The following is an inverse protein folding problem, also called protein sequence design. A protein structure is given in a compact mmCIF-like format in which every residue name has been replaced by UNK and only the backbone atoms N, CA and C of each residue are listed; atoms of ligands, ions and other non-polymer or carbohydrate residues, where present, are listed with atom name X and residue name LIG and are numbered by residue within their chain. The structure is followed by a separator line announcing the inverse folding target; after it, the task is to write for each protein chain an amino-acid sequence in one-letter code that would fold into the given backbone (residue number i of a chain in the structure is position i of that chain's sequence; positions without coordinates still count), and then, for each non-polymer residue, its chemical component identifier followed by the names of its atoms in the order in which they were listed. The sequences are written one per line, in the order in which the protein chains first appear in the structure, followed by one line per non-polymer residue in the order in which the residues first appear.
data_IF_315604041593
#
_entry.id   IF_315604041593
#
_cell.length_a   1.000
_cell.length_b   1.000
_cell.length_c   1.000
_cell.angle_alpha   90.00
_cell.angle_beta   90.00
_cell.angle_gamma   90.00
#
_symmetry.space_group_name_H-M   'P 1'
#
loop_
_entity.id
_entity.type
_entity.pdbx_description
1 polymer ?
#
# COMPACT_ATOMS: atom_id res chain seq x y z
N UNK A 1 4.73 7.64 40.54
CA UNK A 1 5.72 7.32 40.24
C UNK A 1 5.71 5.82 39.51
N UNK A 2 6.45 6.18 38.02
CA UNK A 2 6.22 5.47 36.89
C UNK A 2 6.19 4.49 37.00
N UNK A 3 5.22 3.00 36.50
CA UNK A 3 5.73 1.74 36.54
C UNK A 3 6.94 1.33 35.23
N UNK A 4 7.62 0.77 35.88
CA UNK A 4 9.09 0.44 34.96
C UNK A 4 8.33 -0.32 34.19
N UNK A 5 8.57 -0.15 32.24
CA UNK A 5 8.26 -1.17 31.30
C UNK A 5 9.39 -2.28 31.40
N UNK A 6 9.35 -3.24 31.14
CA UNK A 6 10.01 -4.19 30.51
C UNK A 6 10.00 -4.70 29.34
N UNK A 7 11.13 -4.65 28.32
CA UNK A 7 10.91 -4.83 27.02
C UNK A 7 11.29 -5.92 27.26
N UNK A 8 10.66 -7.12 26.70
CA UNK A 8 11.25 -8.54 26.43
C UNK A 8 11.38 -8.80 24.81
N UNK A 9 11.94 -8.32 24.20
CA UNK A 9 11.89 -8.09 22.72
C UNK A 9 10.68 -8.83 21.69
N UNK A 10 10.89 -8.59 20.20
CA UNK A 10 9.98 -9.10 19.53
C UNK A 10 8.43 -8.28 19.81
N UNK A 11 8.65 -7.00 20.25
CA UNK A 11 6.85 -6.04 20.59
C UNK A 11 6.65 -6.62 21.70
N UNK A 12 7.04 -7.36 22.57
CA UNK A 12 6.12 -7.17 23.79
C UNK A 12 6.85 -6.45 24.80
N UNK A 13 5.94 -5.71 25.07
CA UNK A 13 5.85 -5.36 26.65
C UNK A 13 5.34 -5.42 27.88
N UNK A 14 5.79 -5.73 28.97
CA UNK A 14 4.99 -6.06 30.24
C UNK A 14 4.84 -4.83 31.41
N UNK A 15 3.52 -4.53 31.52
CA UNK A 15 3.41 -3.90 32.46
C UNK A 15 2.91 -4.27 33.53
N UNK A 16 2.90 -3.76 34.90
CA UNK A 16 2.50 -4.08 36.31
C UNK A 16 1.47 -3.59 36.92
N UNK A 17 0.48 -3.85 36.63
CA UNK A 17 -0.58 -2.94 37.46
C UNK A 17 -0.62 -3.09 38.87
N UNK A 18 -1.21 -1.94 39.96
CA UNK A 18 -0.85 -1.98 41.16
C UNK A 18 -1.65 -2.66 41.90
N UNK A 19 -2.31 -3.70 41.30
CA UNK A 19 -3.41 -4.98 41.84
C UNK A 19 -2.50 -6.18 41.47
N UNK A 20 -1.01 -5.92 41.07
CA UNK A 20 -0.10 -7.15 40.48
C UNK A 20 -0.45 -8.08 39.58
N UNK A 21 -1.65 -7.81 39.08
CA UNK A 21 -1.30 -8.63 37.31
C UNK A 21 -0.33 -7.76 36.53
N UNK A 22 -0.01 -8.84 35.74
CA UNK A 22 1.12 -8.37 34.74
C UNK A 22 -0.20 -8.61 33.40
N UNK A 23 -0.06 -7.17 32.78
CA UNK A 23 -0.47 -7.19 31.54
C UNK A 23 0.88 -7.47 30.37
N UNK A 24 0.90 -8.40 29.08
CA UNK A 24 1.07 -8.29 28.10
C UNK A 24 0.47 -7.75 27.38
N UNK A 25 1.63 -6.82 26.58
CA UNK A 25 1.05 -5.91 25.59
C UNK A 25 2.02 -6.18 24.07
N UNK A 26 1.29 -6.43 23.54
CA UNK A 26 1.71 -6.91 22.10
C UNK A 26 2.00 -5.61 21.16
N UNK A 27 2.96 -5.26 20.75
CA UNK A 27 2.28 -4.29 20.10
C UNK A 27 3.37 -4.51 18.63
N UNK A 28 2.61 -4.47 17.57
CA UNK A 28 2.02 -4.97 16.38
C UNK A 28 2.88 -3.88 15.57
N UNK A 29 4.12 -4.15 15.16
CA UNK A 29 5.07 -2.80 14.55
C UNK A 29 5.27 -3.41 13.24
N UNK A 30 4.73 -3.14 11.92
CA UNK A 30 4.89 -2.95 10.85
C UNK A 30 6.66 -3.48 10.19
N UNK A 31 6.97 -4.67 9.42
CA UNK A 31 8.23 -4.45 9.31
C UNK A 31 8.43 -3.30 8.49
N UNK A 32 9.80 -2.89 9.28
CA UNK A 32 10.10 -1.53 8.59
C UNK A 32 10.58 -1.69 6.97
N UNK A 33 9.90 -0.88 5.90
CA UNK A 33 10.14 -0.88 4.43
C UNK A 33 11.90 -0.61 4.76
N UNK A 34 12.66 -1.30 4.22
CA UNK A 34 13.37 -1.30 3.47
C UNK A 34 14.07 -0.04 2.83
N UNK A 35 15.38 0.40 2.89
CA UNK A 35 16.39 1.63 1.81
C UNK A 35 15.90 1.56 0.83
N UNK A 36 15.84 0.37 0.09
CA UNK A 36 15.82 -0.13 -1.30
C UNK A 36 14.03 0.62 -1.38
N UNK A 37 13.32 -0.01 -0.62
CA UNK A 37 11.78 0.26 -0.79
C UNK A 37 11.35 1.71 -0.74
N UNK A 38 11.99 2.13 0.21
CA UNK A 38 11.78 3.75 0.61
C UNK A 38 12.37 4.39 -1.13
N UNK A 39 13.44 4.37 -1.28
CA UNK A 39 14.71 5.46 -2.32
C UNK A 39 14.51 4.95 -3.33
N UNK A 40 13.99 3.46 -3.50
CA UNK A 40 13.72 2.95 -5.04
C UNK A 40 12.68 3.31 -6.23
N UNK A 41 13.59 3.59 -7.69
CA UNK A 41 12.66 3.99 -8.65
C UNK A 41 11.89 2.88 -9.42
N UNK A 42 11.91 1.77 -8.85
CA UNK A 42 11.77 0.48 -9.08
C UNK A 42 10.67 -0.36 -8.40
N UNK A 43 9.37 -0.71 -8.54
CA UNK A 43 8.52 -1.21 -7.37
C UNK A 43 8.67 -2.28 -6.96
N UNK A 44 8.76 -2.47 -5.51
CA UNK A 44 9.35 -3.74 -4.70
C UNK A 44 8.50 -5.08 -5.07
N UNK A 45 8.94 -6.11 -5.12
CA UNK A 45 9.20 -7.40 -5.80
C UNK A 45 7.50 -7.56 -5.06
N UNK A 46 7.10 -7.47 -3.66
CA UNK A 46 5.40 -7.67 -2.75
C UNK A 46 4.82 -6.89 -3.38
N UNK A 47 4.75 -5.72 -3.76
CA UNK A 47 4.13 -4.65 -4.12
C UNK A 47 3.17 -5.01 -5.71
N UNK A 48 4.45 -5.60 -6.41
CA UNK A 48 4.00 -5.71 -8.05
C UNK A 48 2.66 -6.13 -8.36
N UNK A 49 1.86 -7.50 -7.93
CA UNK A 49 0.48 -7.58 -8.10
C UNK A 49 -0.47 -6.48 -7.75
N UNK A 50 0.01 -6.06 -6.75
CA UNK A 50 -1.40 -5.06 -6.08
C UNK A 50 -1.03 -3.47 -7.37
N UNK A 51 0.18 -3.77 -7.66
CA UNK A 51 0.75 -2.34 -8.77
C UNK A 51 -0.06 -3.16 -10.07
N UNK A 52 -0.25 -3.49 -10.45
CA UNK A 52 -0.75 -4.50 -11.69
C UNK A 52 -1.89 -4.36 -11.50
N UNK A 53 -2.95 -4.50 -10.72
CA UNK A 53 -4.17 -4.44 -10.17
C UNK A 53 -4.78 -2.40 -10.35
N UNK A 54 -3.75 -2.12 -9.97
CA UNK A 54 -4.12 -0.41 -9.86
C UNK A 54 -3.81 0.41 -11.11
N UNK A 55 -3.07 -0.32 -11.75
CA UNK A 55 -3.01 0.26 -13.64
C UNK A 55 -3.93 -0.01 -14.35
N UNK A 56 -4.21 -1.54 -14.13
CA UNK A 56 -5.06 -2.05 -14.77
C UNK A 56 -6.66 -1.45 -14.48
N UNK A 57 -6.82 -0.88 -13.24
CA UNK A 57 -7.97 -0.04 -12.82
C UNK A 57 -8.16 0.84 -13.43
N UNK A 58 -6.99 1.70 -13.57
CA UNK A 58 -7.36 2.90 -14.14
C UNK A 58 -7.19 2.87 -15.51
N UNK A 59 -6.57 2.68 -16.27
CA UNK A 59 -6.35 2.26 -17.52
C UNK A 59 -7.85 1.73 -18.20
N UNK A 60 -8.62 0.64 -17.45
CA UNK A 60 -9.72 0.53 -18.27
C UNK A 60 -10.69 1.39 -17.87
N UNK A 61 -10.88 1.93 -16.93
CA UNK A 61 -11.70 3.37 -16.57
C UNK A 61 -11.64 4.12 -17.80
N UNK A 62 -10.15 4.74 -17.92
CA UNK A 62 -10.34 5.44 -19.28
C UNK A 62 -10.31 5.33 -20.33
N UNK A 63 -10.07 4.02 -20.86
CA UNK A 63 -11.09 3.29 -21.84
C UNK A 63 -11.94 3.61 -22.23
N UNK A 64 -12.13 2.91 -20.61
CA UNK A 64 -14.07 2.98 -21.22
C UNK A 64 -15.27 4.40 -21.58
N UNK A 65 -14.28 5.40 -20.79
CA UNK A 65 -14.54 6.80 -20.65
C UNK A 65 -14.33 7.16 -22.06
N UNK A 66 -13.00 6.97 -22.88
CA UNK A 66 -12.78 7.53 -23.67
C UNK A 66 -13.16 6.93 -25.27
N UNK A 67 -13.70 5.62 -25.02
CA UNK A 67 -13.83 5.03 -26.28
C UNK A 67 -15.02 5.15 -26.94
N UNK A 68 -14.78 5.71 -28.43
CA UNK A 68 -16.00 6.18 -28.89
C UNK A 68 -17.09 5.16 -29.31
N UNK A 69 -18.46 5.61 -29.12
CA UNK A 69 -19.42 4.41 -29.11
C UNK A 69 -19.42 3.97 -30.46
N UNK A 70 -19.21 4.67 -32.07
CA UNK A 70 -19.39 4.18 -33.14
C UNK A 70 -18.19 3.36 -33.60
N UNK A 71 -16.99 3.39 -33.30
CA UNK A 71 -15.91 3.24 -34.02
C UNK A 71 -14.78 2.79 -32.84
N UNK A 72 -14.33 1.56 -33.32
CA UNK A 72 -12.46 1.38 -32.27
C UNK A 72 -11.50 2.58 -32.65
N UNK A 73 -10.89 2.50 -30.88
CA UNK A 73 -9.60 3.56 -30.96
C UNK A 73 -8.66 2.79 -32.28
N UNK A 74 -7.82 3.87 -32.65
CA UNK A 74 -6.75 3.80 -33.71
C UNK A 74 -5.73 3.29 -32.53
N UNK A 75 -4.48 3.00 -33.35
CA UNK A 75 -3.59 2.59 -32.21
C UNK A 75 -2.80 3.50 -31.55
N UNK A 76 -2.55 4.81 -32.18
CA UNK A 76 -2.49 5.82 -31.70
C UNK A 76 -2.90 6.45 -30.37
N UNK A 77 -4.39 6.58 -30.78
CA UNK A 77 -5.07 6.77 -29.32
C UNK A 77 -5.34 6.24 -27.85
N UNK A 78 -4.83 4.81 -28.95
CA UNK A 78 -4.84 4.24 -27.42
C UNK A 78 -3.53 4.18 -26.53
N UNK A 79 -2.05 4.72 -27.39
CA UNK A 79 -1.27 5.42 -26.51
C UNK A 79 -0.97 6.23 -26.31
N UNK A 80 -2.14 7.54 -26.90
CA UNK A 80 -2.37 8.68 -25.85
C UNK A 80 -2.69 8.74 -24.82
N UNK A 81 -3.87 7.49 -24.80
CA UNK A 81 -4.57 7.32 -23.18
C UNK A 81 -3.73 6.73 -22.44
N UNK A 82 -3.02 6.01 -22.97
CA UNK A 82 -1.94 4.73 -22.01
C UNK A 82 -0.84 5.85 -21.33
N UNK A 83 -0.26 6.63 -22.20
CA UNK A 83 0.20 8.07 -22.08
C UNK A 83 0.11 8.47 -20.85
N UNK A 84 -1.18 9.68 -21.17
CA UNK A 84 -2.48 10.46 -20.04
C UNK A 84 -2.13 9.74 -18.74
N UNK A 85 -2.74 8.49 -18.54
CA UNK A 85 -3.31 7.39 -17.63
C UNK A 85 -2.24 7.34 -16.36
N UNK A 86 -0.78 7.01 -16.96
CA UNK A 86 -0.27 6.57 -16.12
C UNK A 86 0.77 8.57 -16.08
N UNK A 87 0.47 8.89 -15.98
CA UNK A 87 0.85 10.60 -15.71
C UNK A 87 0.35 10.82 -14.32
N UNK A 88 -0.91 10.70 -14.25
CA UNK A 88 -1.17 11.52 -13.47
C UNK A 88 -2.64 10.88 -12.74
N UNK A 89 -2.41 9.26 -12.88
CA UNK A 89 -3.84 8.67 -12.28
C UNK A 89 -3.84 7.92 -10.89
N UNK A 90 -2.09 8.13 -10.34
CA UNK A 90 -1.48 7.53 -8.94
C UNK A 90 -1.63 8.12 -8.11
N UNK A 91 -2.00 9.38 -7.65
CA UNK A 91 -2.49 10.25 -6.54
C UNK A 91 -3.43 9.27 -5.82
N UNK A 92 -3.19 9.38 -4.60
CA UNK A 92 -3.62 8.52 -3.11
C UNK A 92 -3.42 6.93 -2.79
N UNK A 93 -2.30 6.80 -3.86
CA UNK A 93 -1.84 5.17 -3.48
C UNK A 93 -0.60 5.66 -2.45
N UNK A 94 -0.43 4.06 -1.40
CA UNK A 94 0.59 4.41 -0.11
C UNK A 94 0.12 2.95 0.29
N UNK A 95 1.78 2.71 0.91
CA UNK A 95 1.71 1.69 2.12
C UNK A 95 0.89 1.81 3.28
N UNK A 96 0.18 1.15 3.54
CA UNK A 96 -0.58 0.78 4.82
C UNK A 96 -0.31 -0.65 5.53
N UNK A 97 -0.24 -0.95 6.54
CA UNK A 97 -0.41 -2.04 7.58
C UNK A 97 -1.90 -2.42 7.74
N UNK A 98 -1.98 -3.69 6.79
CA UNK A 98 -3.19 -4.75 6.32
C UNK A 98 -3.03 -5.97 7.35
N UNK A 99 -3.75 -6.51 8.25
CA UNK A 99 -3.68 -8.33 8.36
C UNK A 99 -1.81 -8.47 9.58
N UNK A 100 -1.75 -7.25 9.77
CA UNK A 100 -0.12 -7.21 9.72
C UNK A 100 1.18 -7.05 9.44
N UNK A 101 0.47 -6.85 8.16
CA UNK A 101 1.84 -6.89 7.21
C UNK A 101 1.41 -5.32 6.07
N UNK A 102 3.06 -4.81 5.67
CA UNK A 102 2.41 -3.71 4.95
C UNK A 102 2.32 -4.16 3.70
N UNK A 103 1.00 -3.70 2.92
CA UNK A 103 -0.15 -3.67 2.09
C UNK A 103 0.01 -2.51 1.22
N UNK A 104 0.07 -2.40 -0.51
CA UNK A 104 0.01 -1.15 -1.22
C UNK A 104 -1.57 -1.06 -1.20
N UNK A 105 -2.32 0.12 -0.86
CA UNK A 105 -3.26 1.02 -0.96
C UNK A 105 -3.83 1.67 -1.57
N UNK A 106 -4.44 1.53 -2.38
CA UNK A 106 -5.18 2.78 -2.66
C UNK A 106 -6.41 2.58 -3.92
N UNK A 107 -6.90 3.37 -4.84
CA UNK A 107 -8.53 3.32 -5.52
C UNK A 107 -8.27 1.88 -6.39
N UNK A 108 -9.06 1.47 -6.32
CA UNK A 108 -9.30 0.22 -7.53
C UNK A 108 -7.98 -1.12 -6.40
N UNK A 109 -7.91 -0.89 -5.08
CA UNK A 109 -7.22 -2.02 -4.25
C UNK A 109 -8.36 -2.15 -3.40
N UNK A 110 -8.21 -3.37 -2.42
CA UNK A 110 -8.78 -3.56 -1.25
C UNK A 110 -7.96 -3.42 0.41
#
# INVERSE_FOLDING_TARGET
VSAAAKDLGGGWSEKKKQDGKVVQEMKIEAPAMTEEDQYGHVMPERYRCDSCRAVMFHLGADLRKKHPKNRRLKQWEYTDIFDLTCRSSFEGYGIRLSNGENALSGPGLK
#
